data_IF_975448237121
#
_entry.id   IF_975448237121
#
_cell.length_a   1.000
_cell.length_b   1.000
_cell.length_c   1.000
_cell.angle_alpha   90.00
_cell.angle_beta   90.00
_cell.angle_gamma   90.00
#
_symmetry.space_group_name_H-M   'P 1'
#
loop_
_entity.id
_entity.type
_entity.pdbx_description
1 polymer ?
#
# COMPACT_ATOMS: atom_id res chain seq x y z
N UNK A 1 14.66 -9.71 8.94
CA UNK A 1 15.23 -9.15 10.66
C UNK A 1 16.49 -9.78 10.61
N UNK A 2 17.83 -9.26 11.44
CA UNK A 2 18.61 -9.89 11.58
C UNK A 2 18.75 -10.45 12.57
N UNK A 3 18.57 -11.79 12.75
CA UNK A 3 18.35 -12.93 13.58
C UNK A 3 19.41 -12.81 14.56
N UNK A 4 19.99 -12.17 14.10
CA UNK A 4 22.08 -12.29 15.20
C UNK A 4 21.69 -11.13 16.32
N UNK A 5 20.70 -9.81 15.68
CA UNK A 5 20.90 -8.78 16.73
C UNK A 5 20.00 -8.83 17.89
N UNK A 6 20.77 -9.28 18.87
CA UNK A 6 19.97 -9.16 20.37
C UNK A 6 20.58 -7.78 21.08
N UNK A 7 19.70 -6.86 21.73
CA UNK A 7 19.85 -5.67 22.16
C UNK A 7 18.69 -6.04 23.82
N UNK A 8 19.49 -5.68 25.29
CA UNK A 8 18.49 -5.38 25.94
C UNK A 8 17.40 -4.31 26.15
N UNK A 9 17.79 -3.24 25.35
CA UNK A 9 17.16 -2.38 25.37
C UNK A 9 16.12 -1.78 24.17
N UNK A 10 15.17 -1.17 24.24
CA UNK A 10 14.66 -0.50 22.84
C UNK A 10 14.97 0.17 21.91
N UNK A 11 15.36 -0.20 20.58
CA UNK A 11 16.50 0.93 19.84
C UNK A 11 16.00 0.12 18.31
N UNK A 12 17.00 0.68 17.97
CA UNK A 12 16.96 0.20 16.07
C UNK A 12 18.33 -0.52 15.83
N UNK A 13 18.02 -1.73 14.73
CA UNK A 13 18.58 -2.57 14.45
C UNK A 13 20.08 -2.15 13.80
N UNK A 14 21.16 -2.16 14.05
CA UNK A 14 22.59 -1.38 13.78
C UNK A 14 22.62 -1.68 12.40
N UNK A 15 22.17 -3.07 11.59
CA UNK A 15 22.40 -3.17 10.25
C UNK A 15 21.32 -2.68 9.20
N UNK A 16 19.86 -2.33 9.74
CA UNK A 16 19.26 -2.27 9.01
C UNK A 16 17.93 -1.00 9.34
N UNK A 17 18.44 -0.50 10.88
CA UNK A 17 17.84 0.67 11.46
C UNK A 17 16.81 0.49 11.63
N UNK A 18 15.89 -0.54 11.48
CA UNK A 18 14.86 -1.04 11.79
C UNK A 18 14.13 -1.36 13.29
N UNK A 19 12.92 -0.53 13.74
CA UNK A 19 12.82 -1.04 15.08
C UNK A 19 12.88 -2.31 15.98
N UNK A 20 14.00 -2.67 16.81
CA UNK A 20 13.67 -4.16 17.18
C UNK A 20 12.80 -3.99 18.04
N UNK A 21 11.86 -5.41 17.99
CA UNK A 21 10.50 -6.00 18.42
C UNK A 21 11.03 -6.42 20.00
N UNK A 22 10.40 -6.61 21.26
CA UNK A 22 10.96 -7.56 22.39
C UNK A 22 10.66 -8.92 21.91
N UNK A 23 11.50 -9.58 22.45
CA UNK A 23 11.44 -10.96 22.03
C UNK A 23 11.30 -11.23 23.67
N UNK A 24 10.03 -11.93 23.33
CA UNK A 24 8.98 -12.42 24.93
C UNK A 24 9.71 -12.47 25.84
N UNK A 25 9.09 -11.52 26.75
CA UNK A 25 8.88 -11.59 28.25
C UNK A 25 7.93 -12.83 28.32
N UNK A 26 7.93 -13.58 28.96
CA UNK A 26 7.31 -14.24 29.71
C UNK A 26 7.34 -13.85 31.55
N UNK A 27 6.63 -13.03 31.74
CA UNK A 27 6.42 -12.81 33.49
C UNK A 27 5.31 -12.27 33.77
N UNK A 28 4.66 -13.78 34.45
CA UNK A 28 3.64 -13.85 35.63
C UNK A 28 3.56 -12.54 36.00
N UNK A 29 2.99 -11.77 36.22
CA UNK A 29 2.48 -11.21 37.47
C UNK A 29 0.67 -10.94 37.86
N UNK A 30 0.65 -11.52 38.77
CA UNK A 30 -1.27 -11.10 39.66
C UNK A 30 -1.58 -9.68 39.49
N UNK A 31 -2.95 -9.80 39.26
CA UNK A 31 -3.84 -9.22 39.74
C UNK A 31 -3.82 -7.41 39.65
N UNK A 32 -5.18 -6.82 39.94
CA UNK A 32 -6.10 -6.78 40.47
C UNK A 32 -7.42 -6.38 39.11
N UNK A 33 -8.70 -6.45 39.43
CA UNK A 33 -10.36 -5.91 39.22
C UNK A 33 -10.03 -5.18 38.57
N UNK A 34 -10.14 -4.38 37.67
CA UNK A 34 -11.58 -3.59 37.49
C UNK A 34 -12.54 -3.83 36.11
N UNK A 35 -13.58 -3.97 36.26
CA UNK A 35 -14.44 -4.09 34.76
C UNK A 35 -14.48 -2.96 34.45
N UNK A 36 -14.35 -2.92 32.79
CA UNK A 36 -14.86 -2.39 31.87
C UNK A 36 -14.71 -3.23 30.42
N UNK A 37 -16.10 -3.38 29.63
CA UNK A 37 -15.98 -4.01 28.85
C UNK A 37 -15.32 -3.33 27.75
N UNK A 38 -14.51 -4.15 26.93
CA UNK A 38 -13.79 -3.03 25.77
C UNK A 38 -13.83 -4.31 24.31
N UNK A 39 -14.48 -4.06 23.56
CA UNK A 39 -14.90 -4.73 22.45
C UNK A 39 -13.42 -5.51 22.14
N UNK A 40 -13.18 -6.33 21.62
CA UNK A 40 -12.54 -7.43 20.21
C UNK A 40 -12.56 -6.93 19.29
N UNK A 41 -12.61 -5.98 18.58
CA UNK A 41 -12.81 -5.53 16.90
C UNK A 41 -11.68 -5.09 16.73
N UNK A 42 -10.51 -6.15 16.49
CA UNK A 42 -9.29 -5.85 15.98
C UNK A 42 -8.97 -6.50 14.26
N UNK A 43 -9.39 -7.59 14.52
CA UNK A 43 -9.42 -8.14 12.90
C UNK A 43 -10.58 -7.53 11.54
N UNK A 44 -11.72 -6.87 11.90
CA UNK A 44 -12.37 -6.13 11.14
C UNK A 44 -12.12 -5.02 10.75
N UNK A 45 -11.36 -3.85 11.53
CA UNK A 45 -11.22 -2.66 11.14
C UNK A 45 -10.42 -2.28 9.70
N UNK A 46 -9.50 -3.42 9.60
CA UNK A 46 -8.10 -3.08 8.37
C UNK A 46 -8.92 -2.87 7.11
N UNK A 47 -10.02 -3.94 6.90
CA UNK A 47 -10.22 -3.70 5.78
C UNK A 47 -11.43 -2.73 5.22
N UNK A 48 -12.23 -2.73 6.10
CA UNK A 48 -12.78 -1.26 6.02
C UNK A 48 -12.04 0.13 5.91
N UNK A 49 -11.52 -0.28 5.88
CA UNK A 49 -10.47 1.34 6.24
C UNK A 49 -9.29 1.50 5.04
N UNK A 50 -8.93 0.16 4.60
CA UNK A 50 -8.06 0.19 3.10
C UNK A 50 -9.48 0.41 1.88
N UNK A 51 -10.51 -0.55 1.92
CA UNK A 51 -11.71 0.40 0.64
C UNK A 51 -11.83 1.64 1.14
N UNK A 52 -11.92 2.44 2.44
CA UNK A 52 -12.63 3.83 2.38
C UNK A 52 -11.26 4.88 1.52
N UNK A 53 -9.65 4.50 1.33
CA UNK A 53 -8.88 5.43 0.97
C UNK A 53 -8.74 5.40 -0.89
N UNK A 54 -9.00 3.81 -1.18
CA UNK A 54 -9.09 3.96 -2.56
C UNK A 54 -10.47 4.58 -3.12
N UNK A 55 -11.83 4.64 -2.65
CA UNK A 55 -12.94 5.27 -3.16
C UNK A 55 -12.68 6.49 -2.64
N UNK A 56 -11.86 7.25 -1.69
CA UNK A 56 -11.62 8.62 -1.83
C UNK A 56 -10.51 9.48 -2.77
N UNK A 57 -9.52 8.28 -3.37
CA UNK A 57 -8.76 9.02 -4.05
C UNK A 57 -9.50 8.99 -5.74
N UNK A 58 -10.36 7.95 -6.06
CA UNK A 58 -10.82 7.95 -6.97
C UNK A 58 -12.31 9.22 -7.03
N UNK A 59 -12.54 9.60 -5.77
CA UNK A 59 -13.87 10.55 -5.96
C UNK A 59 -12.98 12.00 -5.99
N UNK A 60 -11.69 11.92 -5.33
CA UNK A 60 -11.06 13.10 -5.45
C UNK A 60 -10.25 13.38 -6.77
N UNK A 61 -10.26 12.71 -7.62
CA UNK A 61 -9.61 12.35 -9.29
C UNK A 61 -10.88 13.12 -9.90
N UNK A 62 -12.17 12.50 -10.21
CA UNK A 62 -13.45 12.94 -10.42
C UNK A 62 -13.76 14.42 -10.42
N UNK A 63 -13.80 14.76 -9.05
CA UNK A 63 -14.42 15.92 -8.64
C UNK A 63 -12.91 16.69 -9.23
N UNK A 64 -12.10 16.65 -8.73
CA UNK A 64 -10.68 17.59 -9.32
C UNK A 64 -10.74 17.60 -10.94
N UNK A 65 -10.94 16.77 -11.51
CA UNK A 65 -11.16 16.92 -13.01
C UNK A 65 -12.34 17.43 -13.49
N UNK A 66 -13.54 17.50 -12.56
CA UNK A 66 -14.60 18.75 -13.47
C UNK A 66 -13.89 20.01 -12.81
N UNK A 67 -12.90 20.12 -11.09
CA UNK A 67 -12.72 21.58 -11.66
C UNK A 67 -11.56 21.97 -12.42
N UNK A 68 -10.96 21.07 -12.76
CA UNK A 68 -9.69 21.70 -13.77
C UNK A 68 -10.04 21.66 -15.20
N UNK A 69 -11.65 21.24 -15.45
CA UNK A 69 -11.63 21.79 -16.62
C UNK A 69 -12.22 23.34 -16.97
N UNK A 70 -12.70 23.81 -16.08
CA UNK A 70 -13.32 25.69 -16.15
C UNK A 70 -11.94 26.24 -15.80
N UNK A 71 -11.01 25.91 -15.23
CA UNK A 71 -9.73 26.13 -15.07
C UNK A 71 -9.22 26.58 -16.15
N UNK A 72 -9.06 25.47 -17.11
CA UNK A 72 -8.03 25.12 -18.48
C UNK A 72 -8.87 25.80 -19.22
N UNK A 73 -10.34 26.31 -19.48
CA UNK A 73 -10.84 27.17 -20.12
C UNK A 73 -10.86 28.79 -19.76
N UNK A 74 -10.31 28.75 -18.69
CA UNK A 74 -10.62 30.28 -18.22
C UNK A 74 -8.35 30.44 -18.32
N UNK A 75 -8.06 29.52 -18.36
CA UNK A 75 -6.00 30.25 -18.06
C UNK A 75 -5.79 30.77 -19.83
N UNK A 76 -5.67 31.92 -19.45
CA UNK A 76 -4.57 32.43 -20.61
C UNK A 76 -3.56 31.98 -21.61
N UNK A 77 -2.99 31.21 -20.72
CA UNK A 77 -1.87 30.10 -21.55
C UNK A 77 -2.82 29.34 -22.96
N UNK A 78 -3.66 28.50 -21.92
CA UNK A 78 -4.48 28.01 -22.96
C UNK A 78 -5.38 28.50 -23.96
N UNK A 79 -5.81 29.67 -23.43
CA UNK A 79 -7.09 30.62 -24.46
C UNK A 79 -5.56 31.17 -25.48
N UNK A 80 -4.70 31.08 -25.37
CA UNK A 80 -3.38 31.92 -26.50
C UNK A 80 -3.38 30.43 -27.26
N UNK A 81 -2.96 29.70 -26.68
CA UNK A 81 -2.91 28.40 -27.92
C UNK A 81 -3.89 28.05 -28.78
N UNK A 82 -4.89 27.73 -27.90
CA UNK A 82 -6.47 27.37 -28.91
C UNK A 82 -6.58 28.42 -29.47
N UNK A 83 -6.35 29.92 -29.70
CA UNK A 83 -6.81 30.71 -30.21
C UNK A 83 -8.43 31.77 -29.84
N UNK A 84 -8.61 31.46 -28.59
CA UNK A 84 -9.77 31.47 -28.30
C UNK A 84 -9.77 33.00 -26.87
N UNK A 85 -11.02 34.13 -26.63
CA UNK A 85 -10.67 34.52 -25.77
C UNK A 85 -11.68 34.51 -25.21
N UNK A 86 -11.53 34.29 -23.88
CA UNK A 86 -13.09 34.00 -22.32
C UNK A 86 -12.68 34.77 -21.52
N UNK A 87 -12.04 36.77 -21.62
CA UNK A 87 -12.36 37.85 -20.96
C UNK A 87 -13.91 38.12 -20.40
N UNK A 88 -13.59 38.25 -18.52
CA UNK A 88 -14.67 39.05 -18.05
C UNK A 88 -14.56 39.18 -17.19
N UNK A 89 -15.00 40.48 -16.84
CA UNK A 89 -14.93 41.24 -15.09
C UNK A 89 -15.28 40.38 -13.98
N UNK A 90 -13.69 39.89 -13.37
CA UNK A 90 -13.43 38.92 -12.31
C UNK A 90 -12.91 37.82 -12.71
N UNK A 91 -13.09 37.38 -14.01
CA UNK A 91 -12.00 35.97 -14.14
C UNK A 91 -10.87 35.30 -13.53
N UNK A 92 -10.11 36.67 -13.48
CA UNK A 92 -8.77 36.12 -12.43
C UNK A 92 -9.25 35.74 -10.94
N UNK A 93 -10.45 36.59 -10.14
CA UNK A 93 -11.00 35.70 -8.95
C UNK A 93 -11.61 34.58 -8.81
N UNK A 94 -12.25 34.04 -9.79
CA UNK A 94 -12.58 32.81 -10.40
C UNK A 94 -11.75 31.59 -10.69
N UNK A 95 -10.73 32.04 -11.25
CA UNK A 95 -9.60 31.50 -11.14
C UNK A 95 -8.88 30.83 -9.84
N UNK A 96 -8.64 31.90 -9.26
CA UNK A 96 -8.17 31.77 -7.46
C UNK A 96 -9.27 30.95 -6.46
N UNK A 97 -10.70 31.43 -7.09
CA UNK A 97 -11.24 29.89 -6.29
C UNK A 97 -11.44 28.43 -6.42
N UNK A 98 -11.17 28.81 -7.89
CA UNK A 98 -11.25 27.19 -8.39
C UNK A 98 -9.85 26.71 -8.25
N UNK A 99 -8.96 27.35 -8.23
CA UNK A 99 -7.55 27.05 -8.08
C UNK A 99 -7.10 26.93 -6.36
N UNK A 100 -7.80 27.61 -5.60
CA UNK A 100 -7.85 27.19 -4.03
C UNK A 100 -8.80 26.01 -3.88
N UNK A 101 -9.39 25.80 -4.57
CA UNK A 101 -10.37 24.79 -4.11
C UNK A 101 -9.88 23.58 -4.73
N UNK A 102 -9.22 23.58 -5.89
CA UNK A 102 -8.29 22.14 -6.19
C UNK A 102 -7.27 21.91 -5.17
N UNK A 103 -6.28 22.99 -4.81
CA UNK A 103 -4.83 22.60 -4.09
C UNK A 103 -5.64 22.65 -2.94
N UNK A 104 -6.65 22.76 -2.03
CA UNK A 104 -6.97 22.36 -0.81
C UNK A 104 -7.61 20.55 -0.69
N UNK A 105 -8.41 21.12 -1.54
CA UNK A 105 -9.49 19.52 -1.77
C UNK A 105 -8.56 18.34 -2.61
N UNK A 106 -8.22 18.64 -3.72
CA UNK A 106 -7.31 17.54 -4.77
C UNK A 106 -5.76 17.62 -3.86
N UNK A 107 -5.21 18.49 -3.86
CA UNK A 107 -3.79 18.85 -2.53
C UNK A 107 -3.40 17.86 -2.28
N UNK A 108 -4.37 18.09 -0.73
CA UNK A 108 -4.64 18.07 0.64
C UNK A 108 -3.89 16.16 0.68
N UNK A 109 -4.08 14.85 -0.10
CA UNK A 109 -3.32 13.91 0.38
C UNK A 109 -1.97 13.91 -0.08
N UNK A 110 -0.85 14.89 -1.01
CA UNK A 110 -0.09 15.49 -1.29
C UNK A 110 0.80 15.92 0.16
N UNK A 111 0.09 16.95 0.48
CA UNK A 111 0.49 18.08 1.50
C UNK A 111 0.78 17.17 2.80
N UNK A 112 -0.80 16.35 3.05
CA UNK A 112 -0.30 15.27 4.31
C UNK A 112 1.07 14.24 4.17
N UNK A 113 0.98 13.95 2.98
CA UNK A 113 2.06 12.90 2.47
C UNK A 113 3.67 13.37 2.58
N UNK A 114 4.00 14.71 2.83
CA UNK A 114 5.18 15.31 2.53
C UNK A 114 5.15 15.72 3.97
N UNK A 115 4.09 16.36 4.70
CA UNK A 115 4.56 15.92 6.39
C UNK A 115 4.71 15.14 6.78
N UNK A 116 3.98 13.68 6.53
CA UNK A 116 4.55 12.08 6.99
C UNK A 116 5.97 12.57 6.27
N UNK A 117 6.55 11.89 5.38
CA UNK A 117 8.20 11.89 4.74
C UNK A 117 8.66 12.59 5.23
N UNK A 118 8.59 13.90 5.29
CA UNK A 118 9.52 14.64 6.18
C UNK A 118 9.76 14.37 7.61
N UNK A 119 8.63 13.90 8.81
CA UNK A 119 8.97 13.73 9.71
C UNK A 119 9.70 12.16 10.22
N UNK A 120 9.55 11.83 8.51
CA UNK A 120 9.94 10.02 9.04
C UNK A 120 11.88 10.24 8.08
N UNK A 121 11.83 11.74 7.94
CA UNK A 121 13.73 11.48 7.09
C UNK A 121 13.56 10.90 5.80
N UNK A 122 12.61 10.55 4.92
CA UNK A 122 12.60 10.27 3.65
C UNK A 122 11.89 10.75 2.64
N UNK A 123 12.30 11.60 2.71
CA UNK A 123 12.24 12.85 1.10
C UNK A 123 11.93 11.89 0.29
N UNK A 124 10.78 12.03 -0.58
CA UNK A 124 10.26 10.80 -1.51
C UNK A 124 9.39 11.71 -2.34
N UNK A 125 8.38 10.89 -3.51
CA UNK A 125 7.48 11.80 -4.27
C UNK A 125 6.34 12.50 -4.31
N UNK A 126 5.85 12.54 -2.17
CA UNK A 126 4.63 13.21 -2.03
C UNK A 126 5.35 14.81 -1.56
N UNK A 127 6.59 14.50 -1.17
CA UNK A 127 7.58 16.24 -0.86
C UNK A 127 8.05 16.46 -2.17
N UNK A 128 8.00 16.13 -3.71
CA UNK A 128 8.46 17.06 -4.39
C UNK A 128 6.78 18.06 -4.73
N UNK A 129 5.97 16.61 -5.31
CA UNK A 129 4.76 17.10 -5.98
C UNK A 129 4.07 18.51 -5.04
N UNK A 130 3.85 18.12 -3.54
CA UNK A 130 3.87 19.25 -2.72
C UNK A 130 4.57 20.48 -2.90
N UNK A 131 5.97 20.61 -3.05
CA UNK A 131 6.63 21.82 -3.21
C UNK A 131 5.81 22.13 -4.90
N UNK A 132 5.98 21.44 -5.43
CA UNK A 132 5.30 21.97 -6.94
C UNK A 132 4.41 22.80 -7.00
N UNK A 133 3.16 21.95 -6.22
CA UNK A 133 1.29 22.54 -6.35
C UNK A 133 1.57 23.54 -5.38
N UNK A 134 2.64 24.03 -4.37
CA UNK A 134 2.74 24.96 -2.96
C UNK A 134 3.30 26.06 -3.80
N UNK A 135 3.98 26.07 -4.67
CA UNK A 135 5.10 27.43 -5.40
C UNK A 135 4.00 27.76 -6.08
N UNK A 136 3.34 26.74 -6.64
CA UNK A 136 2.75 27.44 -8.11
C UNK A 136 1.48 27.99 -7.77
N UNK A 137 0.80 27.47 -6.75
CA UNK A 137 -0.42 28.15 -5.80
C UNK A 137 -0.25 29.87 -5.39
N UNK A 138 1.18 29.49 -4.89
CA UNK A 138 1.17 31.02 -3.67
C UNK A 138 1.80 32.14 -4.77
N UNK A 139 2.59 31.85 -6.46
CA UNK A 139 3.17 32.16 -6.80
C UNK A 139 1.46 32.95 -7.84
N UNK A 140 0.63 32.21 -8.06
CA UNK A 140 -0.71 32.22 -9.01
C UNK A 140 -1.34 33.19 -8.01
N UNK A 141 -1.39 32.83 -7.07
CA UNK A 141 -2.29 33.79 -5.95
C UNK A 141 -1.29 35.33 -5.85
N UNK A 142 -0.33 35.30 -5.57
CA UNK A 142 0.33 37.10 -5.61
C UNK A 142 0.62 37.60 -7.00
N UNK A 143 0.40 36.90 -8.53
CA UNK A 143 -0.37 37.40 -9.80
C UNK A 143 -2.09 37.91 -9.37
N UNK A 144 -2.98 37.15 -8.97
CA UNK A 144 -3.77 37.50 -8.51
C UNK A 144 -3.85 38.98 -8.00
N UNK A 145 -3.00 39.37 -7.37
CA UNK A 145 -3.11 40.08 -6.39
C UNK A 145 -2.39 41.11 -6.89
N UNK A 146 -1.97 41.47 -8.07
CA UNK A 146 -0.97 42.41 -8.62
C UNK A 146 0.50 42.45 -8.80
N UNK A 147 0.66 41.12 -8.80
CA UNK A 147 2.03 40.92 -9.44
C UNK A 147 2.37 40.65 -11.08
N UNK A 148 3.05 41.04 -11.97
CA UNK A 148 3.13 41.13 -13.04
C UNK A 148 3.53 39.81 -13.55
N UNK A 149 3.01 38.76 -14.52
CA UNK A 149 3.05 37.44 -15.09
C UNK A 149 1.97 36.84 -15.05
N UNK A 150 2.20 35.69 -15.34
CA UNK A 150 1.15 34.64 -15.91
C UNK A 150 1.14 33.47 -14.67
N UNK A 151 0.11 33.52 -14.01
CA UNK A 151 -0.64 32.30 -13.38
C UNK A 151 -0.45 30.98 -13.93
N UNK A 152 -0.20 30.37 -12.96
CA UNK A 152 -0.23 28.87 -13.05
C UNK A 152 -1.34 27.80 -11.97
N UNK A 153 -2.15 28.30 -12.47
CA UNK A 153 -3.58 27.51 -12.24
C UNK A 153 -3.34 26.28 -12.78
N UNK A 154 -3.19 26.51 -13.95
CA UNK A 154 -3.75 25.18 -15.10
C UNK A 154 -2.78 24.17 -14.77
N UNK A 155 -1.26 24.66 -14.93
CA UNK A 155 -0.35 23.40 -14.05
C UNK A 155 -0.30 23.13 -13.09
N UNK A 156 -0.70 23.63 -11.80
CA UNK A 156 -1.45 22.78 -10.70
C UNK A 156 -2.64 22.15 -10.78
N UNK A 157 -3.85 22.60 -11.56
CA UNK A 157 -4.88 21.74 -11.52
C UNK A 157 -4.68 20.56 -12.15
N UNK A 158 -3.74 20.59 -13.42
CA UNK A 158 -3.15 19.32 -14.49
C UNK A 158 -2.24 18.63 -13.37
N UNK A 159 -1.58 18.98 -12.74
CA UNK A 159 -0.80 18.39 -12.08
C UNK A 159 -1.23 17.33 -10.98
N UNK A 160 -2.79 17.78 -10.07
CA UNK A 160 -3.07 17.27 -9.18
C UNK A 160 -4.00 16.31 -9.32
N UNK A 161 -4.54 16.23 -10.86
CA UNK A 161 -5.01 15.47 -11.06
C UNK A 161 -4.21 14.04 -11.90
N UNK A 162 -3.03 14.75 -12.85
CA UNK A 162 -3.01 13.56 -13.01
C UNK A 162 -2.22 12.48 -11.88
N UNK A 163 -1.77 13.07 -10.73
CA UNK A 163 -1.01 12.41 -9.43
C UNK A 163 -2.39 11.56 -8.64
N UNK A 164 -3.90 12.39 -8.32
CA UNK A 164 -4.38 11.48 -8.10
C UNK A 164 -5.02 10.76 -8.69
N UNK A 165 -4.66 10.57 -9.89
CA UNK A 165 -5.05 8.79 -11.47
C UNK A 165 -3.82 7.96 -10.58
N UNK A 166 -2.65 8.13 -10.92
CA UNK A 166 -1.53 7.55 -10.77
C UNK A 166 -1.42 6.93 -9.27
N UNK A 167 -1.85 7.79 -7.99
CA UNK A 167 -1.89 7.10 -6.63
C UNK A 167 -2.91 6.16 -6.55
N UNK A 168 -4.51 6.90 -7.47
CA UNK A 168 -5.64 5.44 -7.18
C UNK A 168 -4.95 4.37 -8.12
N UNK A 169 -4.32 4.39 -9.37
CA UNK A 169 -3.94 2.85 -10.02
C UNK A 169 -3.18 2.40 -9.18
N UNK A 170 -1.97 2.93 -8.18
CA UNK A 170 -1.08 2.26 -7.54
C UNK A 170 -2.14 1.62 -6.38
N UNK A 171 -2.81 2.25 -6.11
CA UNK A 171 -3.31 1.70 -4.60
C UNK A 171 -4.28 0.60 -5.38
N UNK A 172 -5.12 0.50 -6.02
CA UNK A 172 -5.58 -0.41 -6.82
C UNK A 172 -5.24 -1.65 -7.22
N UNK A 173 -3.93 -1.79 -7.46
CA UNK A 173 -2.73 -2.66 -8.08
C UNK A 173 -2.69 -3.60 -6.22
N UNK A 174 -2.34 -2.51 -5.33
CA UNK A 174 -2.13 -3.02 -4.09
C UNK A 174 -3.31 -4.08 -3.63
N UNK A 175 -4.29 -3.25 -3.77
CA UNK A 175 -5.52 -4.42 -3.45
C UNK A 175 -5.80 -4.95 -3.82
N UNK A 176 -5.61 -5.73 -5.66
CA UNK A 176 -5.88 -6.64 -6.21
C UNK A 176 -5.12 -8.03 -5.99
N UNK A 177 -3.56 -7.68 -5.36
CA UNK A 177 -3.03 -9.01 -4.72
C UNK A 177 -3.48 -9.52 -3.29
N UNK A 178 -3.98 -8.12 -2.71
CA UNK A 178 -4.54 -8.88 -1.50
C UNK A 178 -5.88 -9.58 -1.32
N UNK A 179 -6.84 -9.09 -2.23
CA UNK A 179 -7.81 -10.15 -2.78
C UNK A 179 -7.60 -11.59 -3.12
N UNK A 180 -6.67 -12.16 -3.77
CA UNK A 180 -5.86 -13.34 -3.59
C UNK A 180 -5.62 -13.75 -2.44
N UNK A 181 -5.34 -13.36 -1.45
CA UNK A 181 -4.83 -13.69 0.38
C UNK A 181 -6.24 -14.30 1.04
N UNK A 182 -7.08 -12.88 0.69
CA UNK A 182 -8.48 -13.43 0.82
C UNK A 182 -9.07 -14.65 0.99
N UNK A 183 -8.85 -15.08 0.06
CA UNK A 183 -8.95 -16.26 -1.14
C UNK A 183 -8.66 -18.02 0.05
N UNK A 184 -7.71 -17.63 0.39
CA UNK A 184 -6.63 -18.24 1.39
C UNK A 184 -7.38 -18.21 2.63
N UNK A 185 -7.67 -17.50 2.80
CA UNK A 185 -8.63 -17.43 4.78
C UNK A 185 -9.28 -17.97 4.18
N UNK A 186 -10.76 -18.00 2.93
CA UNK A 186 -11.85 -18.75 2.78
C UNK A 186 -11.76 -20.16 2.92
N UNK A 187 -10.22 -20.65 3.02
CA UNK A 187 -10.70 -22.07 2.89
C UNK A 187 -10.58 -22.84 4.22
N UNK A 188 -10.56 -22.09 5.58
CA UNK A 188 -10.32 -22.71 6.49
C UNK A 188 -12.27 -22.51 7.36
N UNK A 189 -12.60 -23.49 7.94
CA UNK A 189 -14.31 -23.44 7.85
C UNK A 189 -14.50 -22.19 9.35
N UNK A 190 -15.78 -21.81 9.25
CA UNK A 190 -16.60 -20.78 10.26
C UNK A 190 -16.66 -21.75 11.99
N UNK A 191 -16.78 -23.05 11.62
CA UNK A 191 -17.04 -23.63 13.05
C UNK A 191 -15.98 -24.94 12.72
N UNK A 192 -16.02 -25.57 14.18
CA UNK A 192 -15.18 -26.85 14.47
C UNK A 192 -15.94 -27.49 14.99
N UNK A 193 -15.45 -28.84 15.27
CA UNK A 193 -16.40 -29.69 15.94
C UNK A 193 -15.16 -30.20 17.12
N UNK A 194 -14.88 -29.90 18.26
CA UNK A 194 -13.90 -30.18 19.45
C UNK A 194 -14.80 -31.32 20.34
N UNK A 195 -13.77 -32.40 20.63
CA UNK A 195 -13.92 -33.30 21.95
C UNK A 195 -13.63 -32.81 23.10
N UNK A 196 -14.68 -32.19 24.12
CA UNK A 196 -14.60 -31.77 25.55
C UNK A 196 -15.41 -32.62 26.32
N UNK A 197 -14.39 -33.20 27.52
CA UNK A 197 -15.58 -34.02 28.16
C UNK A 197 -15.64 -35.64 27.77
N UNK A 198 -15.45 -35.87 26.50
CA UNK A 198 -15.94 -37.20 25.98
C UNK A 198 -17.28 -36.88 25.14
N UNK A 199 -17.24 -35.50 25.10
CA UNK A 199 -18.76 -34.65 24.23
C UNK A 199 -18.14 -34.17 22.77
N UNK A 200 -18.69 -34.11 21.72
CA UNK A 200 -18.38 -33.65 20.64
C UNK A 200 -19.29 -32.33 20.83
N UNK A 201 -18.49 -31.17 20.69
CA UNK A 201 -19.28 -29.71 20.86
C UNK A 201 -19.05 -28.97 19.63
N UNK A 202 -19.52 -28.32 19.01
CA UNK A 202 -19.91 -27.05 17.95
C UNK A 202 -19.42 -25.57 18.52
N UNK A 203 -18.02 -25.19 18.54
CA UNK A 203 -17.52 -24.08 18.41
C UNK A 203 -17.02 -23.00 17.13
N UNK A 204 -17.05 -21.72 17.55
CA UNK A 204 -16.17 -21.28 16.65
C UNK A 204 -14.54 -20.63 16.24
N UNK A 205 -14.08 -21.49 15.04
CA UNK A 205 -12.92 -21.52 14.85
C UNK A 205 -11.83 -20.64 15.73
N UNK A 206 -12.40 -19.38 16.08
CA UNK A 206 -11.53 -18.29 16.79
C UNK A 206 -11.38 -18.62 18.62
N UNK A 207 -11.79 -20.16 18.32
CA UNK A 207 -12.52 -20.12 19.65
C UNK A 207 -11.54 -21.71 20.22
N UNK A 208 -11.21 -22.43 19.17
CA UNK A 208 -10.11 -23.36 19.21
C UNK A 208 -9.15 -23.34 20.05
N UNK A 209 -8.75 -23.75 20.47
CA UNK A 209 -7.03 -23.62 21.44
C UNK A 209 -6.04 -25.21 21.18
N UNK A 210 -4.76 -24.62 21.21
CA UNK A 210 -3.69 -25.76 20.86
C UNK A 210 -3.59 -27.02 22.06
N UNK A 211 -3.65 -27.79 21.66
CA UNK A 211 -4.13 -28.93 22.55
C UNK A 211 -5.08 -29.69 22.36
N UNK A 212 -6.28 -29.19 21.81
CA UNK A 212 -7.44 -29.73 22.07
C UNK A 212 -7.99 -30.36 20.87
N UNK A 213 -8.87 -31.14 21.19
CA UNK A 213 -8.88 -33.00 19.89
C UNK A 213 -10.38 -32.11 19.21
N UNK A 214 -10.01 -32.53 18.07
CA UNK A 214 -10.89 -31.68 16.82
C UNK A 214 -11.02 -32.84 16.21
N UNK A 215 -12.95 -33.19 15.72
CA UNK A 215 -13.19 -34.09 15.68
C UNK A 215 -13.16 -33.52 13.61
N UNK A 216 -12.79 -34.53 12.82
CA UNK A 216 -12.70 -34.02 11.32
C UNK A 216 -13.65 -35.26 10.35
N UNK A 217 -14.73 -34.80 10.30
CA UNK A 217 -15.49 -35.92 9.29
C UNK A 217 -15.52 -35.76 7.76
N UNK A 218 -15.31 -37.07 7.12
CA UNK A 218 -14.84 -36.74 5.33
C UNK A 218 -15.77 -35.95 4.77
N UNK A 219 -15.01 -35.83 4.04
CA UNK A 219 -15.24 -34.14 2.84
C UNK A 219 -14.76 -33.12 3.63
N UNK A 220 -14.72 -32.29 4.94
CA UNK A 220 -14.60 -31.56 5.49
C UNK A 220 -13.08 -31.14 5.94
N UNK A 221 -13.28 -29.54 5.82
CA UNK A 221 -11.87 -28.66 5.88
C UNK A 221 -11.07 -28.75 7.25
N UNK A 222 -9.68 -29.43 7.10
CA UNK A 222 -9.13 -29.60 8.45
C UNK A 222 -8.80 -27.92 9.41
N UNK A 223 -9.16 -27.70 10.24
CA UNK A 223 -9.51 -26.31 11.05
C UNK A 223 -8.15 -25.64 11.31
N UNK A 224 -7.87 -26.74 11.79
CA UNK A 224 -5.83 -26.23 12.53
C UNK A 224 -4.62 -27.38 12.02
N UNK A 225 -3.75 -26.77 12.13
CA UNK A 225 -2.37 -27.53 12.13
C UNK A 225 -2.75 -28.55 13.06
N UNK A 226 -2.27 -29.81 13.08
CA UNK A 226 -2.22 -31.15 14.55
C UNK A 226 -1.16 -31.75 14.20
N UNK A 227 -1.83 -32.75 15.04
CA UNK A 227 -1.23 -34.50 14.74
C UNK A 227 -2.64 -35.29 15.07
N UNK A 228 -2.29 -36.30 14.11
CA UNK A 228 -4.22 -37.22 14.12
C UNK A 228 -3.61 -38.47 14.93
N UNK A 229 -4.62 -38.12 16.19
CA UNK A 229 -4.78 -38.47 17.57
C UNK A 229 -5.02 -39.69 17.29
N UNK A 230 -6.18 -40.11 16.23
CA UNK A 230 -7.26 -41.34 15.99
C UNK A 230 -7.81 -41.26 14.67
N UNK A 231 -8.31 -42.47 13.90
CA UNK A 231 -8.44 -42.60 12.54
C UNK A 231 -7.33 -42.84 11.59
N UNK A 232 -7.34 -42.95 10.47
CA UNK A 232 -6.88 -43.27 9.21
C UNK A 232 -7.83 -42.43 7.76
N UNK A 233 -7.09 -41.88 7.01
CA UNK A 233 -7.92 -40.96 5.96
C UNK A 233 -6.96 -40.82 5.04
N UNK A 234 -7.62 -40.47 3.28
CA UNK A 234 -6.73 -39.77 2.71
C UNK A 234 -6.86 -38.20 3.00
N UNK A 235 -5.60 -36.92 2.44
CA UNK A 235 -5.58 -35.81 2.82
C UNK A 235 -5.37 -35.39 1.46
N UNK A 236 -6.29 -34.43 1.44
CA UNK A 236 -6.04 -33.57 -0.21
C UNK A 236 -5.49 -32.07 0.38
N UNK A 237 -3.64 -32.17 0.37
CA UNK A 237 -3.23 -30.85 0.30
C UNK A 237 -2.65 -29.86 -0.72
N UNK A 238 -3.36 -30.63 -1.48
CA UNK A 238 -3.00 -29.30 -3.16
C UNK A 238 -3.16 -28.18 -3.17
N UNK A 239 -4.24 -27.52 -2.72
CA UNK A 239 -4.08 -26.14 -2.25
C UNK A 239 -3.35 -25.51 -1.85
N UNK A 240 -2.30 -25.99 -0.80
CA UNK A 240 -1.51 -25.95 0.01
C UNK A 240 0.38 -26.26 -0.90
N UNK A 241 0.23 -27.32 -0.84
CA UNK A 241 1.70 -27.94 -1.49
C UNK A 241 1.71 -27.77 -2.75
N UNK A 242 0.57 -27.82 -3.73
CA UNK A 242 0.63 -27.98 -5.45
C UNK A 242 0.30 -29.34 -5.38
N UNK A 243 0.27 -30.78 -4.67
CA UNK A 243 0.77 -31.82 -5.02
C UNK A 243 -0.74 -32.40 -5.14
N UNK A 244 -1.45 -32.91 -6.41
CA UNK A 244 -2.94 -33.33 -6.80
C UNK A 244 -3.22 -34.68 -6.21
N UNK A 245 -1.88 -35.29 -5.64
CA UNK A 245 -2.14 -36.71 -5.17
C UNK A 245 -2.78 -36.80 -3.71
N UNK A 246 -3.50 -37.22 -3.28
CA UNK A 246 -4.46 -37.08 -2.09
C UNK A 246 -2.88 -37.99 -0.89
N UNK A 247 -2.90 -37.39 0.02
CA UNK A 247 -1.49 -38.52 1.24
C UNK A 247 -2.51 -39.36 2.05
N UNK A 248 -1.88 -40.69 2.38
CA UNK A 248 -2.98 -41.37 2.88
C UNK A 248 -2.30 -40.52 4.92
N UNK A 249 -2.81 -40.48 5.37
CA UNK A 249 -2.60 -40.43 7.12
C UNK A 249 -3.03 -40.94 8.00
N UNK A 250 -2.29 -41.54 9.02
CA UNK A 250 -2.83 -42.49 10.41
C UNK A 250 -2.53 -41.94 11.42
N UNK A 251 -3.05 -42.08 12.39
CA UNK A 251 -2.28 -41.94 13.90
C UNK A 251 -0.76 -41.53 13.69
N UNK A 252 -0.92 -40.29 14.62
CA UNK A 252 0.75 -39.68 14.11
C UNK A 252 1.13 -38.88 13.36
N UNK A 253 0.11 -39.05 12.39
CA UNK A 253 0.59 -38.02 11.13
C UNK A 253 0.30 -36.32 11.42
N UNK A 254 1.13 -35.79 11.03
CA UNK A 254 1.07 -34.16 10.48
C UNK A 254 -0.01 -33.79 9.33
N UNK A 255 -0.60 -32.95 10.18
CA UNK A 255 -2.13 -32.87 8.99
C UNK A 255 -2.25 -30.74 8.92
N UNK A 256 -2.08 -30.17 8.00
CA UNK A 256 -1.99 -28.83 7.51
C UNK A 256 -3.38 -28.14 7.46
N UNK A 257 -3.51 -26.82 8.15
CA UNK A 257 -4.53 -26.28 7.99
C UNK A 257 -5.20 -25.90 6.53
N UNK A 258 -6.48 -26.24 6.06
CA UNK A 258 -6.85 -25.93 4.94
C UNK A 258 -7.12 -26.81 4.36
N UNK A 259 -6.68 -27.99 4.62
CA UNK A 259 -6.38 -28.87 3.76
C UNK A 259 -8.16 -30.20 4.04
N UNK A 260 -8.42 -30.50 3.01
CA UNK A 260 -9.72 -31.56 3.02
C UNK A 260 -9.43 -33.14 2.94
N UNK A 261 -10.21 -33.43 4.24
CA UNK A 261 -10.18 -34.82 4.43
C UNK A 261 -11.16 -35.58 3.69
N UNK A 262 -10.10 -36.37 3.05
CA UNK A 262 -10.89 -37.45 2.13
C UNK A 262 -11.95 -38.52 2.96
N UNK A 263 -11.97 -39.97 2.91
CA UNK A 263 -13.52 -40.83 3.10
C UNK A 263 -13.27 -40.92 4.76
N UNK A 264 -12.23 -41.01 5.50
CA UNK A 264 -12.02 -41.67 6.86
C UNK A 264 -12.67 -40.32 7.57
N UNK A 265 -13.13 -40.55 8.96
CA UNK A 265 -13.49 -39.66 9.96
C UNK A 265 -11.78 -39.81 10.75
N UNK A 266 -11.01 -38.65 11.19
CA UNK A 266 -10.09 -38.01 11.62
C UNK A 266 -9.96 -37.45 12.88
N UNK A 267 -9.41 -37.75 14.27
CA UNK A 267 -9.25 -36.40 15.49
C UNK A 267 -7.75 -36.50 15.16
N UNK A 268 -7.70 -35.17 15.44
CA UNK A 268 -6.24 -34.53 15.62
C UNK A 268 -6.55 -33.47 16.38
N UNK A 269 -5.05 -33.77 17.35
CA UNK A 269 -4.47 -32.97 18.61
C UNK A 269 -4.19 -31.40 17.79
N UNK A 270 -4.66 -30.39 18.31
CA UNK A 270 -4.43 -28.83 17.58
C UNK A 270 -3.03 -28.46 18.24
N UNK A 271 -2.05 -28.05 17.24
CA UNK A 271 -0.65 -27.62 17.66
C UNK A 271 -0.42 -27.14 16.87
N UNK A 272 -1.22 -26.20 16.39
CA UNK A 272 -1.28 -25.18 15.48
C UNK A 272 -2.46 -24.02 15.24
N UNK A 273 -2.82 -23.07 15.78
CA UNK A 273 -4.18 -22.57 15.77
C UNK A 273 -4.37 -21.10 15.87
N UNK A 274 -5.22 -20.03 14.72
CA UNK A 274 -5.03 -18.94 14.45
C UNK A 274 -3.56 -18.34 14.17
N UNK A 275 -2.50 -17.56 14.70
CA UNK A 275 -1.92 -16.85 14.22
C UNK A 275 -0.31 -17.54 14.00
N UNK A 276 -0.62 -18.87 14.56
CA UNK A 276 0.53 -19.87 14.71
C UNK A 276 0.25 -20.85 13.52
N UNK A 277 -1.02 -20.88 12.83
CA UNK A 277 -1.05 -22.43 11.80
C UNK A 277 0.06 -21.58 10.76
N UNK A 278 0.36 -22.62 10.16
CA UNK A 278 1.53 -22.88 8.78
C UNK A 278 0.31 -21.86 7.53
N UNK A 279 -0.95 -21.52 7.63
CA UNK A 279 -1.60 -20.96 6.42
C UNK A 279 -1.23 -18.91 7.23
N UNK A 280 -1.75 -19.16 8.40
CA UNK A 280 -2.16 -17.97 8.58
C UNK A 280 0.17 -17.37 8.52
N UNK A 281 0.83 -17.74 9.12
CA UNK A 281 2.35 -17.92 8.50
C UNK A 281 2.77 -17.46 7.00
N UNK A 282 1.81 -18.16 6.12
CA UNK A 282 2.09 -18.35 4.96
C UNK A 282 1.27 -16.87 4.36
N UNK A 283 -0.08 -16.52 4.65
CA UNK A 283 -0.55 -15.24 4.79
C UNK A 283 0.33 -14.11 5.06
N UNK A 284 0.86 -14.25 5.97
CA UNK A 284 1.88 -13.21 7.10
C UNK A 284 3.10 -12.98 6.48
N UNK A 285 3.59 -13.86 5.75
CA UNK A 285 4.99 -13.87 4.78
C UNK A 285 4.50 -13.21 3.58
N UNK A 286 3.54 -13.51 2.26
CA UNK A 286 3.30 -12.97 1.62
C UNK A 286 2.53 -11.46 1.43
N UNK A 287 1.99 -11.18 3.10
CA UNK A 287 1.69 -9.86 2.84
C UNK A 287 2.89 -8.77 3.01
N UNK A 288 4.10 -8.99 4.07
CA UNK A 288 5.36 -8.59 4.16
C UNK A 288 5.60 -8.36 3.11
N UNK A 289 5.83 -9.85 2.10
CA UNK A 289 6.29 -9.60 0.92
C UNK A 289 5.88 -8.49 0.03
N UNK A 290 4.04 -8.52 -0.36
CA UNK A 290 3.01 -7.49 -0.58
C UNK A 290 3.63 -6.07 -0.34
N UNK A 291 4.13 -5.97 1.11
CA UNK A 291 4.31 -4.31 1.47
C UNK A 291 5.74 -3.93 1.23
N UNK A 292 6.74 -4.84 0.37
CA UNK A 292 8.07 -4.57 0.46
C UNK A 292 8.22 -3.97 -0.69
N UNK A 293 8.58 -2.70 -1.01
CA UNK A 293 9.15 -1.80 -1.96
C UNK A 293 9.72 -2.65 -2.71
N UNK A 294 9.39 -2.74 -4.51
CA UNK A 294 10.37 -3.02 -5.24
C UNK A 294 11.60 -2.01 -5.41
N UNK A 295 12.39 -3.06 -6.02
CA UNK A 295 13.69 -2.38 -6.62
C UNK A 295 13.69 -1.02 -7.43
N UNK A 296 12.35 -1.11 -8.29
CA UNK A 296 12.38 -0.03 -9.09
C UNK A 296 11.43 1.12 -8.59
N UNK A 297 10.48 1.00 -7.22
CA UNK A 297 10.49 1.82 -6.88
C UNK A 297 11.03 2.56 -5.69
N UNK A 298 12.12 1.72 -5.16
CA UNK A 298 13.27 2.24 -4.51
C UNK A 298 14.08 2.90 -5.32
N UNK A 299 14.20 2.80 -6.65
CA UNK A 299 14.85 3.69 -7.77
C UNK A 299 14.11 5.39 -7.83
N UNK A 300 12.82 5.09 -7.98
CA UNK A 300 11.82 6.29 -8.16
C UNK A 300 11.96 7.26 -7.05
N UNK A 301 12.02 6.79 -5.31
CA UNK A 301 11.90 7.22 -4.76
C UNK A 301 13.59 8.51 -4.66
N UNK A 302 14.48 7.09 -4.86
CA UNK A 302 15.91 8.14 -4.55
C UNK A 302 16.11 9.14 -6.07
N UNK A 303 15.28 9.05 -6.99
CA UNK A 303 15.04 9.72 -8.58
C UNK A 303 14.23 10.86 -7.75
N UNK A 304 13.50 10.68 -7.06
CA UNK A 304 12.04 11.74 -7.23
C UNK A 304 12.84 12.65 -5.76
N UNK A 305 13.88 12.04 -4.84
CA UNK A 305 14.08 12.67 -3.64
C UNK A 305 15.12 13.78 -4.33
N UNK A 306 16.11 13.51 -5.65
CA UNK A 306 17.36 14.39 -5.91
C UNK A 306 16.94 14.92 -6.53
N UNK A 307 16.13 14.96 -7.69
CA UNK A 307 14.70 16.00 -8.39
C UNK A 307 14.90 16.99 -7.41
N UNK A 308 13.46 16.78 -6.18
CA UNK A 308 13.28 17.50 -5.58
C UNK A 308 14.80 18.60 -4.93
N UNK A 309 15.84 18.40 -4.53
CA UNK A 309 16.98 18.85 -4.34
C UNK A 309 17.27 19.74 -5.42
N UNK A 310 17.73 19.06 -6.39
CA UNK A 310 18.04 19.91 -7.72
C UNK A 310 17.18 20.88 -8.29
N UNK A 311 15.65 20.44 -8.15
CA UNK A 311 14.74 21.35 -8.42
C UNK A 311 14.49 22.73 -7.76
N UNK A 312 14.81 22.88 -6.45
CA UNK A 312 15.58 23.65 -5.41
C UNK A 312 16.13 24.51 -5.94
N UNK A 313 17.15 24.00 -5.95
CA UNK A 313 18.77 24.61 -6.17
C UNK A 313 18.64 24.95 -7.29
N UNK A 314 18.33 24.62 -8.37
CA UNK A 314 18.17 25.49 -9.97
C UNK A 314 17.45 26.62 -9.53
N UNK A 315 15.97 26.29 -9.03
CA UNK A 315 15.39 27.40 -8.72
C UNK A 315 15.25 28.64 -8.30
N UNK A 316 16.21 28.62 -7.37
CA UNK A 316 17.12 29.19 -6.73
C UNK A 316 17.74 30.27 -7.90
N UNK A 317 19.01 29.10 -7.65
CA UNK A 317 20.18 29.80 -8.63
C UNK A 317 19.33 30.61 -9.87
N UNK A 318 18.16 30.06 -10.09
CA UNK A 318 17.65 30.72 -11.65
C UNK A 318 16.82 32.06 -11.25
N UNK A 319 16.45 32.34 -9.73
CA UNK A 319 16.10 33.29 -9.32
C UNK A 319 17.22 34.52 -8.86
N UNK A 320 18.19 34.05 -8.58
CA UNK A 320 19.08 34.69 -7.69
C UNK A 320 19.96 35.32 -9.36
N UNK A 321 20.38 34.42 -10.23
CA UNK A 321 20.68 34.87 -11.57
C UNK A 321 19.84 36.41 -12.11
N UNK A 322 18.65 35.98 -12.62
CA UNK A 322 17.77 37.07 -13.08
C UNK A 322 17.27 38.06 -12.29
N UNK A 323 17.31 38.08 -11.52
CA UNK A 323 17.36 39.14 -10.21
C UNK A 323 18.56 40.09 -10.48
N UNK A 324 19.47 39.59 -10.50
CA UNK A 324 20.83 40.13 -10.29
C UNK A 324 20.70 40.25 -11.57
N UNK A 325 20.80 40.27 -12.84
CA UNK A 325 20.63 40.18 -14.28
C UNK A 325 19.86 41.35 -14.21
N UNK A 326 18.43 41.65 -14.17
CA UNK A 326 17.03 42.18 -14.68
C UNK A 326 16.75 43.49 -13.54
N UNK A 327 17.36 42.93 -12.49
CA UNK A 327 16.56 43.76 -11.23
C UNK A 327 14.97 43.62 -11.23
N UNK A 328 14.32 42.99 -11.74
CA UNK A 328 13.01 42.93 -11.86
C UNK A 328 12.51 41.48 -11.65
N UNK A 329 12.13 41.83 -9.88
CA UNK A 329 11.34 40.87 -9.05
C UNK A 329 10.40 39.54 -9.63
N UNK A 330 9.35 40.29 -10.50
CA UNK A 330 8.61 39.53 -10.59
C UNK A 330 9.15 38.33 -12.20
N UNK A 331 9.69 39.03 -12.91
CA UNK A 331 10.00 38.16 -14.01
C UNK A 331 11.14 37.17 -13.03
N UNK A 332 11.90 37.12 -12.95
CA UNK A 332 13.18 36.35 -11.64
C UNK A 332 12.48 35.11 -10.96
N UNK A 333 10.99 35.97 -10.24
CA UNK A 333 10.48 34.43 -9.48
C UNK A 333 9.45 33.41 -10.04
N UNK A 334 8.64 34.41 -11.84
CA UNK A 334 8.37 33.44 -12.79
C UNK A 334 9.42 32.61 -13.05
N UNK A 335 10.11 32.95 -13.48
CA UNK A 335 11.89 31.59 -14.13
C UNK A 335 11.69 30.59 -13.07
N UNK A 336 11.90 31.42 -11.79
CA UNK A 336 12.43 30.26 -10.60
C UNK A 336 10.82 29.42 -10.23
N UNK A 337 9.42 29.88 -10.03
CA UNK A 337 9.05 29.04 -10.58
C UNK A 337 8.33 27.89 -11.78
N UNK A 338 8.53 28.37 -12.99
CA UNK A 338 8.87 27.88 -13.49
C UNK A 338 9.20 26.77 -13.67
N UNK A 339 10.88 26.91 -13.25
CA UNK A 339 11.95 26.04 -13.21
C UNK A 339 11.31 24.84 -12.20
N UNK A 340 10.86 24.98 -11.21
CA UNK A 340 10.49 23.97 -10.20
C UNK A 340 9.48 23.43 -10.28
N UNK A 341 8.00 24.05 -11.07
CA UNK A 341 6.93 22.96 -11.49
C UNK A 341 7.70 22.43 -13.07
N UNK A 342 8.31 22.83 -14.04
CA UNK A 342 8.56 21.72 -15.08
C UNK A 342 9.56 20.25 -14.80
N UNK A 343 10.15 20.95 -13.72
CA UNK A 343 11.32 19.70 -12.60
C UNK A 343 10.22 18.59 -12.16
N UNK A 344 8.83 18.86 -11.98
CA UNK A 344 8.31 17.90 -11.28
C UNK A 344 8.06 16.44 -12.19
N UNK A 345 8.17 15.50 -12.16
CA UNK A 345 8.35 14.29 -13.27
C UNK A 345 6.74 13.46 -12.78
N UNK A 346 6.43 14.26 -13.95
CA UNK A 346 4.49 13.89 -14.02
C UNK A 346 4.74 12.35 -14.66
N UNK A 347 5.47 11.78 -15.36
CA UNK A 347 5.20 10.54 -15.95
C UNK A 347 6.02 9.53 -14.75
N UNK A 348 6.56 10.17 -14.12
CA UNK A 348 7.19 8.67 -13.26
C UNK A 348 5.91 8.86 -11.82
N UNK A 349 5.68 9.28 -11.69
CA UNK A 349 4.69 9.13 -10.56
C UNK A 349 3.33 8.01 -11.57
N UNK A 350 3.09 8.26 -12.33
CA UNK A 350 2.33 7.30 -13.10
C UNK A 350 2.68 6.29 -13.64
N UNK A 351 3.96 5.83 -14.45
CA UNK A 351 4.50 4.98 -14.88
C UNK A 351 4.39 3.76 -14.83
N UNK A 352 5.50 4.03 -13.30
CA UNK A 352 5.66 3.08 -12.27
C UNK A 352 5.01 2.45 -11.49
N UNK A 353 3.74 2.96 -10.79
CA UNK A 353 2.70 2.23 -10.20
C UNK A 353 1.93 1.28 -11.17
N UNK A 354 1.58 1.77 -12.38
CA UNK A 354 1.31 1.16 -13.84
C UNK A 354 1.05 0.14 -13.75
N UNK A 355 3.16 -0.04 -14.39
CA UNK A 355 3.88 -0.79 -14.18
C UNK A 355 3.56 -1.92 -13.60
N UNK A 356 4.13 -1.68 -12.39
CA UNK A 356 3.95 -2.95 -11.02
C UNK A 356 2.03 -3.42 -10.89
N UNK A 357 0.95 -2.45 -11.26
CA UNK A 357 0.19 -2.82 -11.82
C UNK A 357 -0.49 -3.41 -12.70
N UNK A 358 0.24 -3.48 -13.65
CA UNK A 358 0.14 -4.34 -14.71
C UNK A 358 0.49 -6.04 -14.29
N UNK A 359 1.83 -6.09 -14.30
CA UNK A 359 2.71 -7.04 -13.93
C UNK A 359 2.02 -7.84 -12.97
N UNK A 360 1.70 -7.50 -11.94
CA UNK A 360 1.16 -8.22 -10.62
C UNK A 360 -0.21 -8.90 -11.17
N UNK A 361 -0.75 -7.82 -11.83
CA UNK A 361 -2.59 -8.68 -11.95
C UNK A 361 -2.35 -9.61 -13.70
N UNK A 362 -1.54 -8.87 -13.90
CA UNK A 362 -0.83 -10.12 -14.97
C UNK A 362 -0.29 -11.57 -14.43
N UNK A 363 0.13 -11.69 -13.22
CA UNK A 363 1.06 -12.83 -12.73
C UNK A 363 -0.23 -13.01 -12.42
N UNK A 364 -1.13 -12.84 -11.25
CA UNK A 364 -2.38 -13.36 -10.41
C UNK A 364 -3.19 -14.10 -11.89
N UNK A 365 -3.83 -13.11 -12.95
CA UNK A 365 -5.12 -13.84 -13.61
C UNK A 365 -3.90 -15.16 -14.57
N UNK A 366 -2.50 -15.09 -14.41
CA UNK A 366 -1.70 -16.61 -14.53
C UNK A 366 -1.23 -17.56 -13.41
N UNK A 367 -2.16 -17.33 -12.78
CA UNK A 367 -1.87 -17.98 -11.04
C UNK A 367 -0.75 -18.13 -10.99
N UNK A 368 0.27 -17.35 -11.44
CA UNK A 368 1.42 -16.79 -10.38
C UNK A 368 1.13 -15.92 -9.72
N UNK A 369 1.39 -16.60 -8.07
CA UNK A 369 1.63 -15.58 -7.04
C UNK A 369 3.20 -14.98 -6.79
N UNK A 370 3.38 -13.52 -6.76
CA UNK A 370 4.28 -13.31 -6.81
C UNK A 370 4.91 -12.78 -4.95
N UNK A 371 5.97 -13.74 -4.60
CA UNK A 371 6.18 -13.75 -3.10
C UNK A 371 7.31 -13.00 -3.05
N UNK A 372 8.19 -12.57 -4.01
CA UNK A 372 9.23 -11.32 -3.56
C UNK A 372 9.29 -10.73 -4.98
N UNK A 373 8.63 -9.35 -4.93
CA UNK A 373 8.72 -8.28 -6.24
C UNK A 373 10.35 -8.01 -6.62
N UNK A 374 11.19 -8.23 -5.65
CA UNK A 374 12.79 -7.90 -6.13
C UNK A 374 13.06 -8.72 -6.99
N UNK A 375 12.85 -10.37 -6.55
CA UNK A 375 13.31 -11.40 -7.40
C UNK A 375 12.34 -11.66 -8.62
N UNK A 376 11.43 -11.24 -8.95
CA UNK A 376 10.15 -11.33 -10.13
C UNK A 376 11.03 -10.06 -10.73
N UNK A 377 11.37 -9.03 -10.21
CA UNK A 377 12.11 -7.85 -11.25
C UNK A 377 13.15 -8.48 -11.74
N UNK A 378 13.85 -9.46 -10.92
CA UNK A 378 15.22 -9.99 -11.85
C UNK A 378 14.88 -10.99 -13.10
N UNK A 379 14.01 -11.48 -12.50
CA UNK A 379 13.13 -12.44 -13.47
C UNK A 379 13.52 -12.27 -15.10
N UNK A 380 13.24 -10.61 -15.21
CA UNK A 380 13.50 -10.60 -16.79
C UNK A 380 15.05 -10.79 -17.34
N UNK A 381 16.10 -11.18 -16.31
CA UNK A 381 17.39 -10.89 -16.53
C UNK A 381 17.87 -12.82 -16.85
N UNK A 382 16.65 -13.20 -16.27
CA UNK A 382 17.44 -15.12 -16.86
C UNK A 382 17.85 -15.66 -17.97
N UNK A 383 19.20 -16.10 -17.70
CA UNK A 383 19.70 -16.58 -19.04
C UNK A 383 19.15 -18.27 -19.18
N UNK A 384 18.94 -18.75 -17.64
CA UNK A 384 18.87 -20.05 -17.71
C UNK A 384 17.50 -20.25 -16.46
N UNK A 385 17.05 -21.31 -16.83
CA UNK A 385 15.36 -21.90 -16.43
C UNK A 385 15.76 -23.82 -16.60
N UNK A 386 15.76 -24.21 -14.84
CA UNK A 386 15.31 -25.61 -14.27
C UNK A 386 14.59 -25.53 -13.84
N UNK A 387 13.56 -26.74 -14.41
CA UNK A 387 12.38 -27.24 -13.86
C UNK A 387 12.61 -28.38 -13.08
N UNK A 388 11.98 -28.01 -11.87
CA UNK A 388 12.07 -29.58 -10.97
C UNK A 388 10.58 -30.19 -11.51
N UNK A 389 10.88 -31.66 -11.32
CA UNK A 389 9.84 -32.80 -11.21
C UNK A 389 8.14 -32.14 -11.11
#
# INVERSE_FOLDING_TARGET
MHPQVLKNEPGKCPLCRMALVPFGKTSGHNHNHHEHGEHLHSAHQHDKHEGHHTHDFLKRFWISLIITVPILALSHMIQNWLGYSLEFTGDKYVLLALGTLIYLYGGMPFLKGMVGEVKAKAIGMMTLVAIAITVAFVYSVAVVFGLPGMDFFWELATLIVIMLLGHWLEMRSQMAASKALQSLVALLPNEVTVERNGEALKIKLEELKNGETVIIRPGEKIPADGVISGGNSSVNESMLTGESVPVKKQAGGKVIAGSINGDGMLKITATGVGKDSYLNKVINLVQEAQEAKSNTQNLADKVAKWLTFIAIAVGVGTFIYWFSSSGDLAFALERMVTVMVTACPHALGVAIPLVVAISTTLSATNGLLIRNRTAFETTRNLSTIIFDK
#
